data_IF_368256131262
#
_entry.id   IF_368256131262
#
_cell.length_a   1.000
_cell.length_b   1.000
_cell.length_c   1.000
_cell.angle_alpha   90.00
_cell.angle_beta   90.00
_cell.angle_gamma   90.00
#
_symmetry.space_group_name_H-M   'P 1'
#
loop_
_entity.id
_entity.type
_entity.pdbx_description
1 polymer ?
#
# COMPACT_ATOMS: atom_id res chain seq x y z
N UNK A 1 -11.28 -13.52 4.95
CA UNK A 1 -11.74 -14.21 3.50
C UNK A 1 -12.64 -12.67 3.19
N UNK A 2 -12.30 -11.96 1.95
CA UNK A 2 -12.89 -10.92 1.51
C UNK A 2 -13.53 -11.08 0.23
N UNK A 3 -14.83 -10.67 0.13
CA UNK A 3 -15.62 -10.89 -1.10
C UNK A 3 -14.73 -10.72 -2.36
N UNK A 4 -14.88 -11.47 -3.16
CA UNK A 4 -13.92 -11.55 -4.08
C UNK A 4 -12.29 -11.32 -4.30
N UNK A 5 -11.46 -10.96 -3.06
CA UNK A 5 -10.05 -10.63 -2.89
C UNK A 5 -9.40 -11.83 -3.02
N UNK A 6 -8.40 -11.81 -3.90
CA UNK A 6 -7.08 -12.48 -4.19
C UNK A 6 -6.13 -12.11 -3.53
N UNK A 7 -5.62 -11.04 -2.77
CA UNK A 7 -4.40 -10.85 -1.94
C UNK A 7 -4.70 -10.08 -0.48
N UNK A 8 -4.08 -9.94 0.22
CA UNK A 8 -3.88 -9.78 1.26
C UNK A 8 -2.76 -8.70 1.83
N UNK A 9 -3.03 -7.55 1.47
CA UNK A 9 -1.75 -6.59 1.89
C UNK A 9 -1.41 -6.15 3.11
N UNK A 10 -0.87 -6.58 3.55
CA UNK A 10 -0.11 -5.78 5.09
C UNK A 10 0.77 -4.61 5.03
N UNK A 11 -0.15 -3.80 5.35
CA UNK A 11 0.17 -2.03 5.14
C UNK A 11 0.88 -1.92 6.73
N UNK A 12 1.95 -1.69 6.84
CA UNK A 12 2.73 -1.56 7.94
C UNK A 12 3.56 0.22 7.66
N UNK A 13 2.99 1.04 8.34
CA UNK A 13 3.51 2.32 8.66
C UNK A 13 4.08 3.18 9.66
N UNK A 14 5.01 3.32 10.10
CA UNK A 14 5.78 3.63 10.89
C UNK A 14 6.87 5.09 10.71
N UNK A 15 7.29 5.57 12.08
CA UNK A 15 8.00 6.96 11.95
C UNK A 15 7.17 8.17 11.75
N UNK A 16 5.68 7.78 11.64
CA UNK A 16 4.46 8.79 12.11
C UNK A 16 4.79 9.75 13.40
N UNK A 17 4.56 11.06 13.94
CA UNK A 17 4.71 11.53 14.75
C UNK A 17 3.93 11.05 16.46
N UNK A 18 2.76 10.27 15.89
CA UNK A 18 1.72 8.98 16.73
C UNK A 18 1.00 7.75 15.86
N UNK A 19 0.47 7.48 16.32
CA UNK A 19 -0.14 5.84 15.87
C UNK A 19 -1.31 6.47 15.36
N UNK A 20 -1.88 7.98 15.62
CA UNK A 20 -3.11 8.36 15.28
C UNK A 20 -2.50 8.91 13.19
N UNK A 21 -1.64 9.39 13.39
CA UNK A 21 -0.70 9.73 12.26
C UNK A 21 -0.72 8.74 10.77
N UNK A 22 -0.01 7.27 11.81
CA UNK A 22 0.23 6.61 11.31
C UNK A 22 -0.91 5.63 10.66
N UNK A 23 -2.06 5.43 11.31
CA UNK A 23 -3.55 4.73 11.13
C UNK A 23 -4.04 5.84 10.07
N UNK A 24 -4.20 6.65 9.76
CA UNK A 24 -4.50 7.97 8.96
C UNK A 24 -4.14 7.60 7.27
N UNK A 25 -2.88 7.54 7.33
CA UNK A 25 -1.56 6.96 6.19
C UNK A 25 -1.89 5.52 5.82
N UNK A 26 -2.18 4.60 6.47
CA UNK A 26 -2.35 3.19 6.38
C UNK A 26 -3.69 3.26 6.17
N UNK A 27 -4.66 3.70 6.58
CA UNK A 27 -6.27 3.91 5.81
C UNK A 27 -6.40 4.25 4.78
N UNK A 28 -5.57 5.77 4.28
CA UNK A 28 -5.50 5.69 3.30
C UNK A 28 -5.03 4.98 2.15
N UNK A 29 -4.00 4.35 2.22
CA UNK A 29 -3.26 3.55 1.13
C UNK A 29 -4.41 2.33 0.77
N UNK A 30 -4.36 1.91 2.42
CA UNK A 30 -5.53 0.61 1.70
C UNK A 30 -6.92 0.71 1.11
N UNK A 31 -7.14 1.65 1.80
CA UNK A 31 -8.62 2.19 1.33
C UNK A 31 -8.82 2.90 -0.35
N UNK A 32 -7.23 3.29 -1.11
CA UNK A 32 -7.58 3.88 -2.13
C UNK A 32 -7.81 2.66 -2.70
N UNK A 33 -8.76 2.87 -3.86
CA UNK A 33 -9.06 2.27 -5.53
C UNK A 33 -7.90 2.10 -6.31
N UNK A 34 -6.78 2.60 -6.19
CA UNK A 34 -5.76 2.39 -7.20
C UNK A 34 -4.72 1.93 -7.13
N UNK A 35 -4.28 2.11 -5.63
CA UNK A 35 -3.70 0.86 -5.01
C UNK A 35 -3.86 -0.78 -4.69
N UNK A 36 -5.02 -0.78 -4.51
CA UNK A 36 -5.70 -1.87 -4.23
C UNK A 36 -5.93 -2.66 -6.00
N UNK A 37 -6.44 -2.07 -6.88
CA UNK A 37 -5.84 -2.46 -8.09
C UNK A 37 -4.88 -2.61 -8.93
N UNK A 38 -3.86 -1.95 -8.34
CA UNK A 38 -2.17 -2.22 -9.07
C UNK A 38 -2.11 -3.27 -8.16
N UNK A 39 -2.68 -4.01 -6.89
CA UNK A 39 -2.15 -5.07 -6.46
C UNK A 39 -2.53 -6.48 -6.99
N UNK A 40 -3.87 -6.42 -7.60
CA UNK A 40 -5.08 -7.00 -8.04
C UNK A 40 -3.87 -7.20 -9.40
N UNK A 41 -3.41 -6.04 -10.26
CA UNK A 41 -2.50 -6.41 -11.04
C UNK A 41 -1.34 -6.81 -11.13
N UNK A 42 -0.95 -7.36 -10.17
CA UNK A 42 0.43 -7.30 -9.71
C UNK A 42 1.46 -6.12 -10.33
N UNK A 43 1.12 -4.91 -9.84
CA UNK A 43 1.80 -4.17 -10.06
C UNK A 43 2.43 -3.34 -9.03
N UNK A 44 3.53 -3.24 -8.19
CA UNK A 44 4.22 -2.32 -7.11
C UNK A 44 4.10 -1.11 -7.57
N UNK A 45 3.15 -0.39 -7.59
CA UNK A 45 3.54 1.15 -8.24
C UNK A 45 2.87 2.08 -6.70
N UNK A 46 4.49 2.34 -6.73
CA UNK A 46 4.93 3.32 -5.33
C UNK A 46 4.09 4.49 -6.10
N UNK A 47 3.78 4.85 -6.83
CA UNK A 47 3.50 6.07 -7.39
C UNK A 47 1.82 6.45 -7.57
N UNK A 48 1.50 5.09 -7.39
CA UNK A 48 -0.03 5.36 -6.31
C UNK A 48 -0.41 5.28 -5.12
N UNK A 49 0.89 4.67 -4.51
CA UNK A 49 1.21 4.63 -2.59
C UNK A 49 1.65 5.94 -2.18
N UNK A 50 2.45 6.21 -2.62
CA UNK A 50 2.64 7.85 -2.70
C UNK A 50 1.58 9.04 -3.01
N UNK A 51 0.83 8.93 -3.77
CA UNK A 51 -0.12 9.83 -3.86
C UNK A 51 -1.59 9.87 -3.22
N UNK A 52 -1.84 8.35 -2.49
CA UNK A 52 -2.20 8.02 -1.64
C UNK A 52 -1.96 8.54 -0.04
N UNK A 53 -0.69 8.72 0.40
CA UNK A 53 -0.09 9.19 1.44
C UNK A 53 -0.35 10.62 1.33
N UNK A 54 0.08 11.36 0.16
CA UNK A 54 0.03 13.02 0.43
C UNK A 54 -1.44 12.88 0.52
N UNK A 55 -2.85 12.24 0.60
CA UNK A 55 -4.10 13.05 0.90
C UNK A 55 -4.58 12.37 2.00
N UNK A 56 -3.88 11.54 2.73
CA UNK A 56 -4.22 11.04 4.02
C UNK A 56 -4.66 11.92 5.01
N UNK A 57 -3.99 13.05 4.96
CA UNK A 57 -4.33 13.85 6.12
C UNK A 57 -3.22 14.10 7.30
N UNK A 58 -2.07 13.07 6.88
CA UNK A 58 -1.20 12.85 7.97
C UNK A 58 -0.55 13.60 7.45
N UNK A 59 0.47 14.22 8.96
CA UNK A 59 1.23 15.47 9.02
C UNK A 59 2.91 14.36 9.21
N UNK A 60 3.49 14.78 7.77
CA UNK A 60 4.95 13.85 7.59
C UNK A 60 5.74 14.77 6.84
N UNK A 61 7.08 14.54 7.03
CA UNK A 61 8.10 15.69 5.51
C UNK A 61 8.22 14.64 4.36
N UNK A 62 7.76 15.12 3.09
CA UNK A 62 7.26 14.36 1.76
C UNK A 62 9.03 13.81 1.33
N UNK A 63 10.51 14.49 2.17
CA UNK A 63 11.35 13.92 1.59
C UNK A 63 11.88 12.88 2.57
N UNK A 64 11.29 12.42 3.77
CA UNK A 64 11.45 11.21 4.72
C UNK A 64 10.74 9.89 4.21
N UNK A 65 9.83 10.17 3.49
CA UNK A 65 9.34 8.73 3.44
C UNK A 65 9.96 8.00 2.39
N UNK A 66 9.64 6.81 2.81
CA UNK A 66 10.12 5.59 2.41
C UNK A 66 9.30 4.57 2.10
N UNK A 67 9.26 3.78 0.74
CA UNK A 67 7.96 2.65 0.47
C UNK A 67 9.13 1.78 -0.35
N UNK A 68 8.46 0.39 0.84
CA UNK A 68 9.09 -0.85 0.07
C UNK A 68 7.81 -1.62 0.31
N UNK A 69 7.83 -2.81 -0.69
CA UNK A 69 7.18 -3.71 -1.06
C UNK A 69 8.01 -4.94 -1.30
N UNK A 70 7.39 -5.69 -0.47
CA UNK A 70 7.91 -7.33 -0.12
C UNK A 70 9.37 -6.87 0.34
N UNK A 71 9.91 -6.31 1.29
CA UNK A 71 10.97 -6.12 1.53
C UNK A 71 12.07 -5.21 0.26
N UNK A 72 11.40 -4.90 -1.02
CA UNK A 72 12.25 -3.83 -1.99
C UNK A 72 11.92 -2.36 -1.56
N UNK A 73 12.87 -1.72 -1.40
CA UNK A 73 12.44 -0.31 -1.38
C UNK A 73 12.12 0.21 -2.68
N UNK A 74 11.14 1.14 -2.67
CA UNK A 74 11.09 1.14 -4.25
C UNK A 74 10.72 2.95 -4.65
N UNK A 75 11.16 4.03 -3.82
CA UNK A 75 10.72 5.56 -3.11
C UNK A 75 11.67 5.21 -1.72
N UNK A 76 12.07 6.62 -2.14
CA UNK A 76 12.76 7.15 -0.68
C UNK A 76 13.53 8.16 -1.03
N UNK A 77 14.05 9.16 -0.49
CA UNK A 77 14.97 10.06 -0.84
C UNK A 77 13.82 11.46 -1.80
N UNK A 78 12.79 10.95 -2.00
CA UNK A 78 11.63 11.63 -2.68
C UNK A 78 11.97 11.60 -4.20
N UNK A 79 12.36 10.69 -4.07
CA UNK A 79 12.85 9.81 -5.55
C UNK A 79 12.54 8.20 -5.58
N UNK A 80 12.38 7.75 -6.85
CA UNK A 80 11.82 6.39 -7.33
C UNK A 80 13.58 5.80 -7.25
N UNK A 81 13.24 4.24 -6.54
CA UNK A 81 14.81 3.51 -6.43
C UNK A 81 14.94 3.86 -7.97
N UNK A 82 16.67 4.19 -8.30
CA UNK A 82 16.49 3.27 -9.89
C UNK A 82 17.25 1.90 -9.84
N UNK A 83 16.59 1.78 -10.74
CA UNK A 83 16.59 0.17 -11.24
C UNK A 83 15.49 -0.72 -12.09
N UNK A 84 15.83 -1.23 -12.60
CA UNK A 84 14.87 -2.56 -13.08
C UNK A 84 14.64 -3.22 -12.08
N UNK A 85 13.05 -3.26 -11.12
CA UNK A 85 12.94 -3.82 -9.36
C UNK A 85 11.85 -4.09 -9.80
N UNK A 86 11.16 -4.72 -11.35
CA UNK A 86 10.08 -5.29 -12.01
C UNK A 86 10.20 -7.23 -11.91
N UNK A 87 11.33 -7.54 -12.24
CA UNK A 87 12.06 -8.81 -12.09
C UNK A 87 11.87 -9.45 -10.56
N UNK A 88 11.99 -8.69 -9.86
CA UNK A 88 12.35 -9.44 -8.83
C UNK A 88 11.14 -9.03 -7.93
N UNK A 89 10.22 -8.36 -8.24
CA UNK A 89 9.06 -7.82 -7.20
C UNK A 89 8.18 -8.79 -7.65
N UNK A 90 8.24 -9.39 -8.95
CA UNK A 90 7.09 -9.90 -9.76
C UNK A 90 6.59 -11.11 -9.62
N UNK A 91 7.71 -12.19 -8.56
CA UNK A 91 7.45 -13.35 -7.72
C UNK A 91 7.05 -13.32 -6.70
N UNK A 92 7.25 -11.79 -5.82
CA UNK A 92 6.56 -11.51 -4.64
C UNK A 92 4.84 -10.99 -4.58
N UNK A 93 4.93 -10.21 -6.05
CA UNK A 93 3.90 -10.10 -6.17
C UNK A 93 2.57 -10.94 -6.57
N UNK A 94 3.17 -12.41 -7.09
CA UNK A 94 1.93 -13.09 -7.20
C UNK A 94 1.49 -13.97 -6.12
N UNK A 95 2.51 -13.45 -4.81
CA UNK A 95 1.97 -14.26 -3.84
C UNK A 95 0.76 -13.91 -3.15
N UNK A 96 -0.21 -14.66 -2.30
CA UNK A 96 -1.52 -14.05 -1.64
C UNK A 96 -1.16 -12.76 -0.38
N UNK A 97 0.24 -12.71 0.32
CA UNK A 97 0.12 -11.88 1.14
C UNK A 97 1.26 -11.01 0.35
N UNK A 98 1.17 -9.78 0.67
CA UNK A 98 2.23 -9.12 0.14
C UNK A 98 2.35 -7.95 1.81
N UNK A 99 3.54 -7.55 1.91
CA UNK A 99 3.99 -6.61 2.93
C UNK A 99 4.05 -4.92 1.96
N UNK A 100 3.48 -4.14 2.79
CA UNK A 100 3.89 -2.75 2.11
C UNK A 100 3.99 -2.01 3.07
N UNK A 101 5.66 -1.56 3.46
CA UNK A 101 6.24 -1.05 4.61
C UNK A 101 6.87 0.72 3.79
N UNK A 102 5.93 1.37 4.39
CA UNK A 102 6.37 2.85 4.91
C UNK A 102 6.49 3.19 5.65
N UNK A 103 7.83 4.41 5.98
CA UNK A 103 8.32 5.08 6.88
C UNK A 103 8.10 6.57 6.65
N UNK A 104 7.52 7.26 7.63
CA UNK A 104 7.22 8.82 7.13
C UNK A 104 8.56 9.69 7.97
N UNK A 105 9.08 8.88 8.88
CA UNK A 105 9.74 10.19 9.72
C UNK A 105 10.72 9.18 10.69
N UNK A 106 10.78 9.67 11.44
CA UNK A 106 11.51 9.07 12.72
C UNK A 106 11.07 9.07 14.35
N UNK A 107 9.86 9.68 14.01
CA UNK A 107 8.66 9.87 15.31
C UNK A 107 8.01 8.51 15.41
N UNK A 108 7.56 8.01 17.12
CA UNK A 108 7.72 6.85 17.61
C UNK A 108 6.18 5.86 16.94
N UNK A 109 5.20 7.06 15.92
CA UNK A 109 3.88 6.96 15.67
C UNK A 109 4.53 5.23 14.79
N UNK A 110 3.31 4.26 15.27
CA UNK A 110 3.10 2.78 13.84
C UNK A 110 1.86 2.91 13.80
N UNK A 111 1.53 1.83 13.27
CA UNK A 111 0.22 0.87 12.49
C UNK A 111 0.44 0.22 11.34
N UNK A 112 -0.70 -0.94 11.29
CA UNK A 112 -0.64 -1.80 10.73
C UNK A 112 -1.78 -2.40 10.04
N UNK A 113 -2.51 -2.05 9.12
CA UNK A 113 -3.30 -2.74 8.41
C UNK A 113 -3.42 -3.69 7.86
N UNK A 114 -4.63 -4.55 7.31
CA UNK A 114 -4.65 -5.34 6.43
C UNK A 114 -5.57 -4.70 5.64
N UNK A 115 -5.58 -4.60 4.10
CA UNK A 115 -6.11 -4.67 2.80
C UNK A 115 -6.22 -5.78 2.04
N UNK A 116 -7.51 -5.92 1.45
CA UNK A 116 -7.69 -6.97 0.03
C UNK A 116 -7.46 -5.97 -1.29
N UNK A 117 -6.62 -6.58 -2.22
CA UNK A 117 -6.93 -6.25 -3.79
C UNK A 117 -8.22 -5.69 -3.63
N UNK A 118 -8.76 -5.12 -4.94
CA UNK A 118 -10.07 -4.72 -6.03
C UNK A 118 -9.84 -5.47 -6.89
N UNK A 119 -11.02 -6.52 -6.81
CA UNK A 119 -10.75 -7.28 -8.15
C UNK A 119 -12.00 -7.29 -9.09
N UNK A 120 -12.30 -8.12 -10.21
CA UNK A 120 -13.68 -7.88 -10.65
C UNK A 120 -14.80 -9.22 -10.09
N UNK A 121 -14.54 -9.69 -9.49
CA UNK A 121 -15.17 -10.77 -9.00
C UNK A 121 -15.76 -9.31 -7.96
N UNK A 122 -14.86 -8.90 -7.05
CA UNK A 122 -15.57 -8.24 -5.42
C UNK A 122 -16.81 -7.41 -6.16
N UNK A 123 -16.95 -6.64 -7.25
CA UNK A 123 -17.91 -5.82 -8.54
C UNK A 123 -19.25 -7.17 -8.74
N UNK A 124 -18.41 -7.94 -9.11
CA UNK A 124 -19.21 -9.09 -9.57
C UNK A 124 -20.24 -9.95 -8.64
N UNK A 125 -20.05 -10.24 -7.37
CA UNK A 125 -20.45 -10.96 -6.15
C UNK A 125 -21.38 -9.42 -5.55
N UNK A 126 -21.00 -7.73 -5.70
CA UNK A 126 -21.81 -7.07 -4.95
C UNK A 126 -22.55 -6.43 -5.80
N UNK A 127 -22.44 -6.22 -7.33
CA UNK A 127 -23.30 -5.51 -8.14
C UNK A 127 -24.59 -7.12 -8.37
N UNK A 128 -24.54 -8.12 -8.40
CA UNK A 128 -25.30 -9.34 -9.19
C UNK A 128 -26.07 -9.54 -7.74
N UNK A 129 -25.87 -9.12 -6.72
CA UNK A 129 -26.19 -9.90 -5.05
C UNK A 129 -27.77 -10.01 -4.85
N UNK A 130 -28.39 -9.23 -5.68
CA UNK A 130 -30.09 -8.50 -5.89
C UNK A 130 -30.52 -8.50 -7.10
N UNK A 131 -30.06 -9.47 -8.57
CA UNK A 131 -30.06 -9.48 -9.47
C UNK A 131 -30.60 -10.83 -9.74
#
# INVERSE_FOLDING_TARGET
DAEGGTKVLRIYVDGAQDDAQAEQAARAVGNSPLVKTAFYGQDANWGRIVAALGRSGAEFDPDDVVVAVAGVVLFADNEPTPGDLDGFLHYHLRKQEIDVEITLGDGPGEYTLLASDLTHDYITENADYRS
#
